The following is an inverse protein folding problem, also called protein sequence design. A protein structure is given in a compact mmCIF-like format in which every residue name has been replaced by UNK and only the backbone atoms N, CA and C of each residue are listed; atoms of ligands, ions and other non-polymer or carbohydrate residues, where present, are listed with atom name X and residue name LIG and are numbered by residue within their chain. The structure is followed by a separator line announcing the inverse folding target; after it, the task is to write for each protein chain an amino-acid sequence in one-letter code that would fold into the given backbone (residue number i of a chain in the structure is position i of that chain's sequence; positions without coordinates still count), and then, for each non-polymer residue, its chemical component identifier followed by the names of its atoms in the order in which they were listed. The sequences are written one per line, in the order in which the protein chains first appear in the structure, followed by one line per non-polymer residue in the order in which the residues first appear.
data_IF_392173493828
#
_entry.id   IF_392173493828
#
_cell.length_a   1.000
_cell.length_b   1.000
_cell.length_c   1.000
_cell.angle_alpha   90.00
_cell.angle_beta   90.00
_cell.angle_gamma   90.00
#
_symmetry.space_group_name_H-M   'P 1'
#
loop_
_entity.id
_entity.type
_entity.pdbx_description
1 polymer ?
#
# COMPACT_ATOMS: atom_id res chain seq x y z
N UNK A 1 -100.43 15.80 -42.73
CA UNK A 1 -101.31 15.89 -41.81
C UNK A 1 -101.40 17.26 -40.93
N UNK A 2 -101.84 18.94 -41.34
CA UNK A 2 -102.79 19.17 -41.65
C UNK A 2 -104.21 18.36 -41.44
N UNK A 3 -104.30 19.12 -39.83
CA UNK A 3 -105.81 19.31 -39.57
C UNK A 3 -105.49 19.66 -37.90
N UNK A 4 -105.70 21.03 -37.81
CA UNK A 4 -106.92 21.99 -36.66
C UNK A 4 -106.42 23.24 -37.25
N UNK A 5 -107.16 23.58 -38.05
CA UNK A 5 -107.52 24.86 -38.61
C UNK A 5 -108.21 25.49 -37.65
N UNK A 6 -108.82 24.80 -36.71
CA UNK A 6 -110.33 25.70 -35.98
C UNK A 6 -109.95 26.45 -34.55
N UNK A 7 -108.98 27.05 -34.30
CA UNK A 7 -108.58 27.79 -32.86
C UNK A 7 -108.37 29.22 -33.55
N UNK A 8 -107.74 29.58 -34.57
CA UNK A 8 -107.09 30.79 -35.20
C UNK A 8 -108.64 31.10 -35.64
N UNK A 9 -110.03 31.76 -34.95
CA UNK A 9 -110.56 32.74 -35.99
C UNK A 9 -111.71 33.67 -35.56
N UNK A 10 -112.33 32.74 -34.43
CA UNK A 10 -113.64 33.38 -34.10
C UNK A 10 -113.23 34.15 -32.92
N UNK A 11 -112.03 34.55 -31.78
CA UNK A 11 -111.43 35.17 -31.06
C UNK A 11 -111.42 36.79 -31.95
N UNK A 12 -111.08 36.91 -33.03
CA UNK A 12 -111.00 38.63 -33.53
C UNK A 12 -111.90 38.92 -34.28
N UNK A 13 -113.43 38.23 -33.40
CA UNK A 13 -114.64 39.22 -34.21
C UNK A 13 -115.64 39.54 -32.84
N UNK A 14 -114.86 39.48 -31.48
CA UNK A 14 -115.39 40.23 -30.22
C UNK A 14 -115.45 40.90 -29.57
N UNK A 15 -113.51 41.54 -30.02
CA UNK A 15 -113.24 42.92 -29.06
C UNK A 15 -112.91 43.95 -29.99
N UNK A 16 -113.34 44.00 -31.49
CA UNK A 16 -113.61 45.00 -32.22
C UNK A 16 -114.84 45.73 -32.74
N UNK A 17 -115.92 46.38 -31.13
CA UNK A 17 -116.83 47.29 -30.88
C UNK A 17 -116.92 47.57 -29.56
N UNK A 18 -116.84 48.69 -29.60
CA UNK A 18 -116.69 49.77 -28.23
C UNK A 18 -115.41 49.77 -27.71
N UNK A 19 -114.97 51.07 -27.74
CA UNK A 19 -115.32 52.56 -28.05
C UNK A 19 -114.20 53.09 -27.38
N UNK A 20 -114.32 54.71 -27.52
CA UNK A 20 -112.89 55.48 -27.17
C UNK A 20 -111.98 55.34 -28.41
N UNK A 21 -111.34 56.34 -28.61
CA UNK A 21 -111.53 57.66 -29.30
C UNK A 21 -110.72 58.06 -27.72
N UNK A 22 -109.64 58.07 -27.73
CA UNK A 22 -108.54 59.15 -27.00
C UNK A 22 -107.51 59.21 -28.03
N UNK A 23 -107.43 60.52 -28.55
CA UNK A 23 -105.70 61.08 -29.03
C UNK A 23 -104.55 60.32 -29.24
N UNK A 24 -104.31 61.13 -30.72
CA UNK A 24 -103.61 61.07 -31.34
C UNK A 24 -101.87 61.22 -30.62
N UNK A 25 -101.49 59.87 -29.96
CA UNK A 25 -100.09 60.20 -29.92
C UNK A 25 -99.58 59.49 -30.92
N UNK A 26 -98.84 61.31 -31.65
CA UNK A 26 -97.70 60.90 -32.50
C UNK A 26 -96.94 59.25 -32.36
N UNK A 27 -96.83 58.45 -32.92
CA UNK A 27 -96.11 57.26 -33.40
C UNK A 27 -94.74 58.39 -34.13
N UNK A 28 -94.30 58.72 -33.15
CA UNK A 28 -93.08 59.12 -34.40
C UNK A 28 -92.14 58.11 -34.41
N UNK A 29 -92.27 57.55 -35.87
CA UNK A 29 -91.78 56.87 -36.70
C UNK A 29 -90.26 56.65 -36.09
N UNK A 30 -89.18 55.86 -35.38
CA UNK A 30 -87.79 56.04 -35.05
C UNK A 30 -87.41 56.04 -36.45
N UNK A 31 -87.08 57.34 -36.50
CA UNK A 31 -86.01 58.13 -38.03
C UNK A 31 -84.82 57.29 -37.74
N UNK A 32 -84.29 56.88 -36.68
CA UNK A 32 -83.23 56.18 -36.22
C UNK A 32 -83.06 55.53 -35.18
N UNK A 33 -83.91 54.50 -34.43
CA UNK A 33 -84.06 53.96 -33.53
C UNK A 33 -82.59 53.72 -32.52
N UNK A 34 -81.29 53.23 -33.21
CA UNK A 34 -80.35 53.44 -32.57
C UNK A 34 -80.10 55.41 -31.65
N UNK A 35 -80.58 56.28 -32.66
CA UNK A 35 -79.74 57.83 -32.00
C UNK A 35 -81.60 57.50 -31.27
N UNK A 36 -82.33 57.33 -31.43
CA UNK A 36 -83.66 58.18 -30.62
C UNK A 36 -84.34 56.85 -29.07
N UNK A 37 -83.68 55.79 -29.38
CA UNK A 37 -84.11 54.74 -28.24
C UNK A 37 -82.60 54.36 -27.54
N UNK A 38 -81.06 54.83 -28.06
CA UNK A 38 -80.16 54.07 -27.70
C UNK A 38 -80.12 54.82 -25.85
N UNK A 39 -80.38 55.84 -25.75
CA UNK A 39 -80.38 56.19 -24.07
C UNK A 39 -81.49 55.23 -23.27
N UNK A 40 -82.62 54.77 -23.41
CA UNK A 40 -83.84 53.73 -23.09
C UNK A 40 -83.15 52.47 -22.50
N UNK A 41 -82.95 51.97 -24.09
CA UNK A 41 -82.30 50.65 -23.94
C UNK A 41 -81.06 50.43 -23.26
N UNK A 42 -80.39 51.57 -23.41
CA UNK A 42 -78.86 51.25 -22.55
C UNK A 42 -79.41 51.50 -20.32
N UNK A 43 -80.30 52.48 -20.24
CA UNK A 43 -80.71 52.85 -19.50
C UNK A 43 -81.03 51.32 -18.71
N UNK A 44 -82.09 50.39 -19.28
CA UNK A 44 -82.80 49.00 -18.94
C UNK A 44 -81.41 48.03 -18.77
N UNK A 45 -80.65 48.00 -19.83
CA UNK A 45 -79.44 46.94 -19.79
C UNK A 45 -78.27 47.50 -18.98
N UNK A 46 -78.14 48.62 -18.30
CA UNK A 46 -76.98 49.08 -17.42
C UNK A 46 -77.12 48.40 -16.55
N UNK A 47 -77.83 47.83 -15.14
CA UNK A 47 -77.64 46.87 -14.72
C UNK A 47 -76.83 45.71 -14.63
N UNK A 48 -77.01 44.77 -16.20
CA UNK A 48 -76.52 43.62 -16.69
C UNK A 48 -75.28 44.19 -17.34
N UNK A 49 -75.23 44.75 -17.59
CA UNK A 49 -73.98 45.21 -18.38
C UNK A 49 -72.65 45.47 -17.08
N UNK A 50 -73.27 46.06 -16.50
CA UNK A 50 -72.32 46.44 -14.74
C UNK A 50 -71.92 45.39 -14.30
N UNK A 51 -72.71 44.48 -14.38
CA UNK A 51 -72.91 42.75 -13.93
C UNK A 51 -71.88 41.74 -14.03
N UNK A 52 -71.79 42.02 -15.83
CA UNK A 52 -70.83 41.25 -16.38
C UNK A 52 -69.24 41.50 -16.37
N UNK A 53 -69.36 43.03 -16.11
CA UNK A 53 -67.81 43.94 -15.82
C UNK A 53 -67.63 43.48 -14.43
N UNK A 54 -68.19 43.08 -13.32
CA UNK A 54 -68.11 42.81 -12.15
C UNK A 54 -67.41 41.70 -11.95
N UNK A 55 -68.15 41.28 -12.75
CA UNK A 55 -67.67 39.27 -12.76
C UNK A 55 -66.57 39.07 -13.27
N UNK A 56 -66.14 40.16 -15.07
CA UNK A 56 -64.78 39.62 -15.24
C UNK A 56 -63.81 39.83 -14.16
N UNK A 57 -64.20 41.23 -13.92
CA UNK A 57 -62.82 42.18 -12.63
C UNK A 57 -62.37 40.95 -11.57
N UNK A 58 -63.64 40.37 -11.17
CA UNK A 58 -63.66 39.45 -9.95
C UNK A 58 -62.67 37.90 -10.60
N UNK A 59 -62.83 37.67 -11.63
CA UNK A 59 -62.49 36.58 -12.09
C UNK A 59 -60.92 36.91 -12.41
N UNK A 60 -60.68 38.20 -13.23
CA UNK A 60 -59.34 38.49 -13.41
C UNK A 60 -58.50 38.88 -12.39
N UNK A 61 -59.10 39.17 -11.09
CA UNK A 61 -58.52 39.79 -9.79
C UNK A 61 -57.90 38.09 -9.46
N UNK A 62 -59.10 37.35 -9.73
CA UNK A 62 -58.33 35.86 -8.77
C UNK A 62 -57.71 35.22 -9.68
N UNK A 63 -57.90 35.22 -11.10
CA UNK A 63 -56.16 34.31 -12.22
C UNK A 63 -55.39 35.32 -11.38
N UNK A 64 -55.04 36.57 -11.47
CA UNK A 64 -53.78 37.21 -11.04
C UNK A 64 -53.47 36.58 -9.30
N UNK A 65 -54.38 36.92 -8.88
CA UNK A 65 -54.32 36.20 -7.31
C UNK A 65 -53.01 34.88 -7.19
N UNK A 66 -53.74 34.01 -8.22
CA UNK A 66 -53.54 32.86 -8.04
C UNK A 66 -51.77 32.49 -8.89
N UNK A 67 -52.14 33.86 -9.72
CA UNK A 67 -50.48 33.69 -10.56
C UNK A 67 -49.59 34.25 -9.70
N UNK A 68 -49.87 35.09 -9.22
CA UNK A 68 -48.96 35.87 -7.86
C UNK A 68 -48.62 34.74 -6.76
N UNK A 69 -49.23 33.66 -6.69
CA UNK A 69 -48.88 32.71 -5.56
C UNK A 69 -48.47 31.95 -6.65
N UNK A 70 -48.17 31.49 -7.22
CA UNK A 70 -47.57 30.73 -7.95
C UNK A 70 -46.35 30.76 -8.50
N UNK A 71 -46.29 32.21 -9.12
CA UNK A 71 -44.76 32.96 -8.95
C UNK A 71 -43.90 33.32 -7.97
N UNK A 72 -44.37 33.69 -6.80
CA UNK A 72 -44.05 33.59 -5.39
C UNK A 72 -43.44 31.97 -5.02
N UNK A 73 -44.20 31.42 -4.95
CA UNK A 73 -43.61 29.60 -5.06
C UNK A 73 -42.68 29.21 -5.86
N UNK A 74 -42.37 29.84 -6.97
CA UNK A 74 -41.62 29.56 -7.92
C UNK A 74 -40.17 30.06 -7.71
N UNK A 75 -39.85 31.39 -7.56
CA UNK A 75 -39.38 32.12 -6.76
C UNK A 75 -38.66 31.07 -5.49
N UNK A 76 -39.58 31.36 -4.36
CA UNK A 76 -38.72 29.94 -3.02
C UNK A 76 -38.34 28.74 -3.70
N UNK A 77 -38.88 27.74 -4.74
CA UNK A 77 -38.59 26.95 -4.89
C UNK A 77 -36.75 26.92 -5.53
N UNK A 78 -36.73 27.66 -6.75
CA UNK A 78 -35.51 28.31 -6.74
C UNK A 78 -34.49 28.50 -6.18
N UNK A 79 -35.31 29.49 -5.27
CA UNK A 79 -33.62 29.90 -4.11
C UNK A 79 -33.30 28.40 -2.96
N UNK A 80 -34.35 27.89 -2.97
CA UNK A 80 -33.77 26.29 -1.96
C UNK A 80 -33.09 25.21 -2.98
N UNK A 81 -32.86 25.49 -4.64
CA UNK A 81 -32.94 24.60 -5.57
C UNK A 81 -30.98 25.40 -5.34
N UNK A 82 -31.18 26.46 -5.36
CA UNK A 82 -29.62 26.60 -5.60
C UNK A 82 -28.69 27.04 -4.40
N UNK A 83 -29.68 27.20 -2.98
CA UNK A 83 -29.22 26.81 -1.77
C UNK A 83 -28.42 25.37 -1.76
N UNK A 84 -29.63 23.97 -1.93
CA UNK A 84 -28.92 22.49 -2.39
C UNK A 84 -27.98 22.73 -2.97
N UNK A 85 -28.10 23.50 -4.38
CA UNK A 85 -27.01 23.02 -4.79
C UNK A 85 -25.40 23.84 -4.48
N UNK A 86 -25.36 24.64 -3.48
CA UNK A 86 -24.36 25.01 -2.65
C UNK A 86 -23.86 24.07 -1.85
N UNK A 87 -25.18 23.30 -0.81
CA UNK A 87 -24.29 22.65 -0.02
C UNK A 87 -23.89 21.34 -0.87
N UNK A 88 -24.48 20.54 -1.77
CA UNK A 88 -23.67 19.46 -2.45
C UNK A 88 -23.07 19.86 -2.85
N UNK A 89 -21.82 21.46 -3.63
CA UNK A 89 -20.86 21.25 -3.72
C UNK A 89 -20.00 21.94 -2.57
N UNK A 90 -20.46 21.77 -1.88
CA UNK A 90 -19.61 22.05 -0.10
C UNK A 90 -19.12 20.40 0.16
N UNK A 91 -19.87 20.08 -0.09
CA UNK A 91 -19.94 18.31 0.11
C UNK A 91 -19.01 17.77 -0.51
N UNK A 92 -19.04 17.87 -1.93
CA UNK A 92 -17.96 17.37 -2.85
C UNK A 92 -16.83 17.93 -2.51
N UNK A 93 -16.31 19.18 -2.34
CA UNK A 93 -14.76 19.70 -1.70
C UNK A 93 -14.42 18.89 -0.94
N UNK A 94 -15.57 18.82 0.37
CA UNK A 94 -14.95 18.39 2.09
C UNK A 94 -14.60 16.95 1.44
N UNK A 95 -15.08 16.81 0.66
CA UNK A 95 -15.22 14.47 0.14
C UNK A 95 -14.07 14.56 -0.41
N UNK A 96 -13.33 15.27 -1.16
CA UNK A 96 -12.04 15.31 -2.27
C UNK A 96 -10.83 16.25 -1.24
N UNK A 97 -11.52 17.25 -0.42
CA UNK A 97 -10.43 17.35 0.92
C UNK A 97 -9.87 16.13 1.74
N UNK A 98 -10.70 15.41 2.25
CA UNK A 98 -10.75 14.17 2.93
C UNK A 98 -10.10 13.33 2.27
N UNK A 99 -10.48 12.51 0.93
CA UNK A 99 -9.92 11.88 0.01
C UNK A 99 -8.28 12.47 -0.41
N UNK A 100 -7.61 13.41 -0.29
CA UNK A 100 -6.74 13.61 -0.23
C UNK A 100 -5.52 13.87 0.81
N UNK A 101 -6.36 13.62 1.75
CA UNK A 101 -5.32 13.43 3.53
C UNK A 101 -5.38 12.20 3.50
N UNK A 102 -6.38 11.49 2.81
CA UNK A 102 -6.11 10.24 3.12
C UNK A 102 -4.86 9.41 1.95
N UNK A 103 -5.04 9.78 1.10
CA UNK A 103 -3.75 9.50 0.02
C UNK A 103 -2.75 9.45 0.53
N UNK A 104 -2.37 11.00 0.97
CA UNK A 104 -1.18 11.37 1.36
C UNK A 104 -0.81 10.42 2.81
N UNK A 105 -1.79 10.33 3.64
CA UNK A 105 -1.30 9.36 4.48
C UNK A 105 -0.80 8.16 4.24
N UNK A 106 -1.59 7.48 3.62
CA UNK A 106 -1.02 6.32 2.58
C UNK A 106 0.45 6.20 1.90
N UNK A 107 0.66 6.88 1.40
CA UNK A 107 1.82 7.51 0.87
C UNK A 107 3.19 7.54 1.41
N UNK A 108 2.64 8.42 2.71
CA UNK A 108 3.76 8.32 4.18
C UNK A 108 3.87 7.26 4.78
N UNK A 109 2.77 6.24 4.82
CA UNK A 109 3.09 4.95 5.20
C UNK A 109 4.01 4.26 4.50
N UNK A 110 3.14 3.71 3.26
CA UNK A 110 3.98 3.08 1.93
C UNK A 110 5.55 3.06 2.09
N UNK A 111 6.19 4.77 2.22
CA UNK A 111 7.47 5.37 2.30
C UNK A 111 8.44 4.37 3.78
N UNK A 112 7.32 4.68 4.80
CA UNK A 112 7.94 4.55 5.80
C UNK A 112 8.10 2.87 5.57
N UNK A 113 7.49 2.37 5.47
CA UNK A 113 7.54 0.54 4.89
C UNK A 113 9.32 -0.01 4.80
N UNK A 114 8.82 0.78 3.17
CA UNK A 114 9.95 0.49 2.40
C UNK A 114 11.55 0.91 3.44
N UNK A 115 11.21 2.23 3.86
CA UNK A 115 12.30 2.81 4.68
C UNK A 115 12.92 1.55 5.76
N UNK A 116 11.77 0.79 6.49
CA UNK A 116 12.37 0.05 7.55
C UNK A 116 12.34 -1.24 7.02
N UNK A 117 11.87 -1.58 5.85
CA UNK A 117 12.28 -3.02 4.78
C UNK A 117 14.07 -2.87 4.20
N UNK A 118 14.10 -1.47 4.06
CA UNK A 118 15.78 -1.22 3.75
C UNK A 118 16.84 -1.09 5.20
N UNK A 119 16.31 -0.56 6.20
CA UNK A 119 16.90 -0.96 7.43
C UNK A 119 17.50 -2.31 7.61
N UNK A 120 16.15 -3.28 7.70
CA UNK A 120 16.26 -4.19 8.17
C UNK A 120 17.44 -4.99 7.61
N UNK A 121 17.17 -4.89 6.10
CA UNK A 121 18.10 -5.44 5.08
C UNK A 121 19.42 -5.40 5.40
N UNK A 122 19.45 -4.29 5.47
CA UNK A 122 21.37 -3.25 6.21
C UNK A 122 21.49 -3.80 7.83
N UNK A 123 20.34 -4.39 8.26
CA UNK A 123 21.18 -4.58 9.43
C UNK A 123 21.38 -6.21 9.43
N UNK A 124 20.53 -6.81 8.87
CA UNK A 124 20.76 -8.07 8.68
C UNK A 124 22.29 -8.61 7.87
N UNK A 125 22.86 -7.87 6.97
CA UNK A 125 23.77 -7.74 6.47
C UNK A 125 25.33 -7.54 7.63
N UNK A 126 25.09 -6.12 8.35
CA UNK A 126 25.83 -6.03 9.64
C UNK A 126 26.13 -6.79 10.40
N UNK A 127 24.93 -7.60 10.40
CA UNK A 127 24.77 -8.63 11.57
C UNK A 127 25.33 -10.03 11.21
N UNK A 128 25.35 -10.28 9.79
CA UNK A 128 26.45 -11.39 9.46
C UNK A 128 28.18 -10.72 9.27
N UNK A 129 28.19 -10.00 8.46
CA UNK A 129 29.65 -9.07 8.65
C UNK A 129 30.33 -9.47 10.13
N UNK A 130 29.16 -9.02 11.19
CA UNK A 130 29.67 -8.91 12.90
C UNK A 130 30.30 -10.44 13.32
N UNK A 131 28.86 -11.44 12.88
CA UNK A 131 28.73 -12.70 12.86
C UNK A 131 30.12 -13.22 12.78
N UNK A 132 30.55 -13.21 10.87
CA UNK A 132 31.52 -13.50 10.62
C UNK A 132 33.32 -13.26 11.18
N UNK A 133 33.39 -11.69 11.14
CA UNK A 133 34.71 -11.06 12.22
C UNK A 133 34.82 -11.56 13.64
N UNK A 134 33.42 -11.92 14.49
CA UNK A 134 33.75 -12.92 15.57
C UNK A 134 34.04 -13.97 15.54
N UNK A 135 33.56 -14.52 14.71
CA UNK A 135 34.11 -16.39 14.32
C UNK A 135 35.26 -16.74 14.03
N UNK A 136 35.95 -15.62 13.23
CA UNK A 136 37.44 -15.86 12.54
C UNK A 136 38.17 -14.58 13.38
N UNK A 137 37.85 -14.17 14.91
CA UNK A 137 38.86 -13.33 15.24
C UNK A 137 40.12 -13.93 15.96
N UNK A 138 40.83 -13.23 15.32
CA UNK A 138 42.37 -13.69 15.83
C UNK A 138 42.95 -15.25 14.35
N UNK A 139 41.81 -15.04 13.38
CA UNK A 139 42.33 -16.25 12.31
C UNK A 139 42.67 -15.34 11.23
N UNK A 140 43.45 -15.29 10.49
CA UNK A 140 43.64 -14.85 8.90
C UNK A 140 43.72 -15.79 7.83
N UNK A 141 43.11 -15.05 6.75
CA UNK A 141 42.65 -16.21 5.51
C UNK A 141 43.62 -16.02 5.07
N UNK A 142 44.13 -17.39 4.74
CA UNK A 142 45.60 -18.26 3.84
C UNK A 142 44.68 -19.35 2.71
N UNK A 143 44.54 -18.69 2.04
CA UNK A 143 43.82 -19.75 0.94
C UNK A 143 42.05 -19.48 1.49
N UNK A 144 41.90 -20.93 0.92
CA UNK A 144 40.23 -20.97 1.07
C UNK A 144 40.29 -21.51 3.03
N UNK A 145 41.17 -21.32 3.76
CA UNK A 145 40.41 -21.31 5.22
C UNK A 145 41.46 -20.52 6.19
N UNK A 146 41.39 -20.43 7.44
CA UNK A 146 41.21 -19.53 8.31
C UNK A 146 42.13 -20.29 9.02
N UNK A 147 43.17 -19.44 9.58
CA UNK A 147 44.31 -19.70 10.43
C UNK A 147 44.88 -19.02 11.32
N UNK A 148 44.94 -19.51 12.26
CA UNK A 148 45.86 -18.59 13.77
C UNK A 148 47.34 -19.58 14.04
N UNK A 149 48.27 -18.47 13.10
CA UNK A 149 50.02 -18.77 13.62
C UNK A 149 50.00 -18.23 14.90
N UNK A 150 50.41 -19.01 15.82
CA UNK A 150 51.35 -18.83 17.23
C UNK A 150 52.43 -18.22 17.03
N UNK A 151 52.78 -17.15 17.51
CA UNK A 151 53.70 -16.14 17.51
C UNK A 151 54.82 -16.14 18.37
N UNK A 152 54.54 -16.93 19.70
CA UNK A 152 55.46 -16.24 21.01
C UNK A 152 55.22 -17.68 21.94
N UNK A 153 53.89 -18.34 22.11
CA UNK A 153 53.39 -19.20 22.99
C UNK A 153 54.05 -20.91 22.55
N UNK A 154 55.11 -21.53 23.30
CA UNK A 154 55.13 -22.24 22.71
C UNK A 154 53.99 -24.53 24.05
N UNK A 155 53.59 -25.04 23.65
CA UNK A 155 52.38 -25.68 24.12
C UNK A 155 53.08 -27.08 23.27
N UNK A 156 53.15 -28.57 24.27
CA UNK A 156 53.01 -29.93 24.02
C UNK A 156 51.69 -29.93 23.28
N UNK A 157 51.24 -30.87 22.39
CA UNK A 157 50.59 -30.92 21.99
C UNK A 157 49.14 -31.20 21.76
N UNK A 158 48.96 -31.99 22.75
CA UNK A 158 47.71 -31.55 23.66
C UNK A 158 46.98 -30.82 24.22
N UNK A 159 47.82 -29.40 24.49
CA UNK A 159 47.68 -28.54 24.83
C UNK A 159 47.41 -27.74 23.77
N UNK A 160 48.22 -27.13 22.54
CA UNK A 160 47.75 -26.97 21.37
C UNK A 160 46.54 -26.98 20.96
N UNK A 161 46.27 -28.34 21.02
CA UNK A 161 45.12 -28.58 20.68
C UNK A 161 44.21 -28.44 21.33
N UNK A 162 43.96 -28.07 22.49
CA UNK A 162 42.78 -27.93 23.16
C UNK A 162 42.71 -26.20 23.30
N UNK A 163 44.06 -25.53 22.60
CA UNK A 163 43.94 -24.26 22.51
C UNK A 163 42.95 -23.71 21.50
N UNK A 164 43.65 -24.64 20.42
CA UNK A 164 42.78 -24.42 19.41
C UNK A 164 41.00 -24.40 19.09
N UNK A 165 40.76 -25.70 20.15
CA UNK A 165 39.64 -25.99 19.79
C UNK A 165 38.63 -24.53 21.09
N UNK A 166 39.51 -23.87 21.95
CA UNK A 166 38.79 -23.28 22.72
C UNK A 166 38.80 -21.96 21.86
N UNK A 167 39.61 -21.61 20.27
CA UNK A 167 39.11 -20.83 19.49
C UNK A 167 38.36 -21.16 18.69
N UNK A 168 37.26 -21.95 18.93
CA UNK A 168 36.77 -22.17 17.63
C UNK A 168 37.08 -22.76 16.43
N UNK A 169 38.49 -23.42 16.78
CA UNK A 169 38.90 -24.51 15.52
C UNK A 169 39.69 -26.01 16.02
N UNK A 170 40.46 -26.36 15.01
CA UNK A 170 41.28 -27.50 15.46
C UNK A 170 42.80 -27.08 15.25
N UNK A 171 43.57 -28.02 15.42
CA UNK A 171 44.86 -27.81 14.90
C UNK A 171 45.06 -28.26 13.69
N UNK A 172 46.01 -27.57 12.59
CA UNK A 172 46.03 -27.63 11.33
C UNK A 172 46.20 -28.37 10.52
N UNK A 173 45.52 -29.48 9.72
CA UNK A 173 45.55 -30.13 8.87
C UNK A 173 45.75 -29.85 7.68
N UNK A 174 47.07 -30.08 6.70
CA UNK A 174 46.90 -29.82 5.42
C UNK A 174 46.92 -30.80 4.31
N UNK A 175 46.35 -30.06 3.70
CA UNK A 175 45.75 -31.23 2.58
C UNK A 175 46.33 -31.58 1.44
N UNK A 176 47.22 -30.25 0.63
CA UNK A 176 48.00 -30.68 -0.42
C UNK A 176 49.38 -29.78 -0.59
N UNK A 177 49.99 -29.37 -1.61
CA UNK A 177 51.14 -28.82 -1.73
C UNK A 177 50.56 -27.21 -1.91
N UNK A 178 49.33 -26.81 -2.70
CA UNK A 178 48.98 -25.64 -2.50
C UNK A 178 48.81 -24.91 -1.53
N UNK A 179 47.58 -25.77 0.00
CA UNK A 179 47.98 -25.43 1.27
C UNK A 179 48.81 -25.04 2.08
N UNK A 180 50.27 -26.34 1.96
CA UNK A 180 51.42 -26.29 2.72
C UNK A 180 52.00 -25.06 1.78
N UNK A 181 51.88 -24.49 0.56
CA UNK A 181 52.56 -23.38 -0.06
C UNK A 181 52.01 -21.99 0.22
N UNK A 182 50.98 -21.97 0.83
CA UNK A 182 50.52 -20.68 1.23
C UNK A 182 50.59 -20.14 2.87
N UNK A 183 50.22 -22.10 3.58
CA UNK A 183 51.00 -21.51 5.14
C UNK A 183 52.10 -20.82 4.88
N UNK A 184 53.15 -21.84 4.12
CA UNK A 184 54.29 -21.63 4.94
C UNK A 184 55.25 -20.40 4.19
N UNK A 185 54.27 -19.63 3.62
CA UNK A 185 54.79 -18.30 3.48
C UNK A 185 54.70 -17.23 4.93
N UNK A 186 53.47 -17.79 5.85
CA UNK A 186 53.62 -17.13 6.85
C UNK A 186 53.95 -17.94 7.94
N UNK A 187 55.02 -18.77 7.76
CA UNK A 187 55.65 -19.05 9.01
C UNK A 187 57.11 -18.44 9.12
N UNK A 188 57.36 -18.55 10.59
CA UNK A 188 58.53 -17.61 10.80
C UNK A 188 59.80 -18.69 10.36
N UNK A 189 61.05 -18.44 9.62
CA UNK A 189 62.00 -19.98 9.64
C UNK A 189 62.42 -20.36 10.92
N UNK A 190 62.98 -21.44 10.55
CA UNK A 190 63.42 -22.15 11.73
C UNK A 190 62.75 -22.19 12.89
N UNK A 191 61.36 -22.47 12.84
CA UNK A 191 60.28 -22.44 14.12
C UNK A 191 59.81 -23.70 13.47
N UNK A 192 59.81 -24.78 14.85
CA UNK A 192 58.55 -25.69 14.69
C UNK A 192 57.18 -25.32 15.07
N UNK A 193 55.97 -26.00 14.41
CA UNK A 193 54.73 -25.79 14.68
C UNK A 193 53.77 -27.19 14.53
N UNK A 194 53.56 -27.62 15.88
CA UNK A 194 52.42 -28.63 15.89
C UNK A 194 51.41 -28.63 14.63
N UNK A 195 51.09 -29.83 13.96
CA UNK A 195 50.25 -29.99 13.27
C UNK A 195 48.88 -30.53 13.95
N UNK A 196 47.46 -31.16 13.09
CA UNK A 196 46.65 -31.64 13.87
C UNK A 196 46.68 -33.15 12.99
N UNK A 197 47.94 -33.82 13.26
CA UNK A 197 48.47 -35.16 12.59
C UNK A 197 49.07 -35.73 13.65
N UNK A 198 48.53 -37.46 14.23
CA UNK A 198 49.60 -37.50 15.27
C UNK A 198 48.59 -39.49 14.78
N UNK A 199 49.48 -40.36 14.76
CA UNK A 199 49.26 -42.30 14.86
C UNK A 199 49.14 -42.51 16.18
N UNK A 200 48.79 -41.84 17.31
CA UNK A 200 48.59 -42.15 18.86
C UNK A 200 48.02 -43.41 18.52
N UNK A 201 46.85 -43.95 18.04
CA UNK A 201 45.49 -44.67 18.23
C UNK A 201 46.59 -46.12 17.48
N UNK A 202 47.43 -45.81 16.13
CA UNK A 202 47.96 -47.00 15.25
C UNK A 202 48.75 -46.60 14.94
N UNK A 203 50.38 -47.05 15.89
CA UNK A 203 51.67 -46.94 14.93
C UNK A 203 52.28 -46.68 13.33
N UNK A 204 52.20 -46.13 12.86
CA UNK A 204 52.41 -45.82 11.77
C UNK A 204 51.22 -45.34 10.63
N UNK A 205 49.91 -45.67 11.47
CA UNK A 205 48.68 -44.62 10.73
C UNK A 205 48.69 -43.28 11.42
N UNK A 206 49.07 -42.53 10.61
CA UNK A 206 48.59 -40.98 10.83
C UNK A 206 47.03 -40.25 10.20
N UNK A 207 46.48 -39.95 11.65
CA UNK A 207 45.11 -39.85 11.40
C UNK A 207 45.02 -38.53 11.36
N UNK A 208 44.22 -37.68 10.92
CA UNK A 208 44.11 -36.01 10.77
C UNK A 208 42.90 -35.68 11.93
N UNK A 209 43.55 -35.31 13.21
CA UNK A 209 42.72 -34.78 14.09
C UNK A 209 41.20 -34.33 13.71
N UNK A 210 40.72 -33.41 12.49
CA UNK A 210 39.76 -32.98 12.24
C UNK A 210 38.52 -34.32 11.92
N UNK A 211 39.14 -34.82 11.61
CA UNK A 211 38.53 -36.51 10.60
C UNK A 211 38.08 -37.21 11.02
N UNK A 212 39.16 -37.53 11.66
CA UNK A 212 39.39 -39.44 12.18
C UNK A 212 39.79 -39.80 11.28
N UNK A 213 40.11 -39.19 10.15
CA UNK A 213 40.81 -40.01 8.77
C UNK A 213 41.99 -40.39 8.96
N UNK A 214 42.62 -40.95 7.84
CA UNK A 214 44.08 -41.68 7.59
C UNK A 214 44.42 -40.25 6.89
N UNK A 215 45.50 -39.39 7.11
CA UNK A 215 45.96 -38.39 6.27
C UNK A 215 46.61 -38.90 5.19
N UNK A 216 45.56 -38.24 3.91
CA UNK A 216 46.34 -38.65 2.33
C UNK A 216 47.63 -37.79 2.32
N UNK A 217 47.78 -36.25 2.67
CA UNK A 217 49.10 -35.83 2.24
C UNK A 217 50.03 -35.58 3.16
N UNK A 218 51.06 -36.30 3.54
CA UNK A 218 52.24 -36.39 4.17
C UNK A 218 53.38 -35.68 3.66
N UNK A 219 54.03 -34.41 3.83
CA UNK A 219 55.13 -34.64 3.44
C UNK A 219 56.23 -34.33 4.23
N UNK A 220 57.06 -35.47 4.44
CA UNK A 220 57.98 -36.10 5.36
C UNK A 220 59.57 -35.43 5.42
N UNK A 221 59.45 -34.95 5.96
CA UNK A 221 61.36 -34.90 5.79
C UNK A 221 62.29 -35.95 5.34
N UNK A 222 63.18 -36.04 4.98
CA UNK A 222 64.61 -37.06 4.96
C UNK A 222 64.40 -37.82 5.91
N UNK A 223 64.37 -38.95 6.51
CA UNK A 223 64.38 -40.15 7.85
C UNK A 223 63.25 -40.25 8.40
N UNK A 224 62.04 -39.87 7.92
CA UNK A 224 60.72 -39.17 8.48
C UNK A 224 59.62 -40.20 8.03
N UNK A 225 58.52 -40.80 8.57
CA UNK A 225 58.70 -40.97 9.97
C UNK A 225 59.61 -41.32 10.74
N UNK A 226 60.08 -41.92 11.91
CA UNK A 226 61.28 -42.52 12.75
C UNK A 226 60.55 -43.63 12.59
N UNK A 227 61.74 -44.68 13.17
CA UNK A 227 60.83 -46.10 13.38
C UNK A 227 60.49 -46.40 14.77
N UNK A 228 60.63 -45.18 15.91
CA UNK A 228 60.52 -45.31 16.93
C UNK A 228 59.20 -44.63 17.69
N UNK A 229 58.18 -45.88 18.05
CA UNK A 229 56.86 -45.95 18.50
C UNK A 229 56.67 -44.97 19.81
N UNK A 230 57.76 -44.08 19.82
CA UNK A 230 56.96 -43.11 20.93
C UNK A 230 57.26 -41.36 20.25
N UNK A 231 57.09 -41.54 19.06
CA UNK A 231 57.03 -40.08 18.15
C UNK A 231 56.20 -39.50 17.62
N UNK A 232 54.50 -39.41 18.42
CA UNK A 232 53.10 -40.17 17.75
C UNK A 232 52.72 -39.08 17.46
N UNK A 233 53.14 -37.35 17.25
CA UNK A 233 53.10 -35.83 17.28
C UNK A 233 53.54 -35.80 16.09
N UNK A 234 52.96 -34.77 15.18
CA UNK A 234 53.37 -34.47 13.70
C UNK A 234 53.80 -32.46 13.96
N UNK A 235 54.74 -32.40 13.62
CA UNK A 235 55.52 -30.57 13.56
C UNK A 235 55.85 -30.71 11.69
N UNK A 236 55.48 -29.40 11.71
CA UNK A 236 55.99 -28.98 10.82
C UNK A 236 57.24 -27.53 10.82
N UNK A 237 58.30 -28.09 9.81
CA UNK A 237 59.18 -27.33 10.11
C UNK A 237 59.92 -27.37 8.51
N UNK A 238 60.04 -25.57 8.26
CA UNK A 238 61.02 -25.33 6.93
C UNK A 238 60.22 -26.14 5.74
N UNK A 239 58.81 -26.34 5.74
CA UNK A 239 57.82 -26.86 5.27
C UNK A 239 58.07 -28.65 4.90
N UNK A 240 58.24 -29.35 5.51
CA UNK A 240 58.60 -30.59 5.67
C UNK A 240 58.06 -30.65 6.85
N UNK A 241 57.37 -31.91 7.26
CA UNK A 241 56.57 -32.96 8.48
C UNK A 241 57.50 -33.73 9.25
N UNK A 242 57.70 -33.97 10.43
CA UNK A 242 58.72 -34.28 11.44
C UNK A 242 57.69 -35.07 12.22
N UNK A 243 57.90 -36.42 12.60
CA UNK A 243 57.07 -37.41 13.87
C UNK A 243 58.20 -36.66 14.90
N UNK A 244 57.42 -37.01 16.27
CA UNK A 244 58.05 -36.25 17.38
C UNK A 244 57.27 -36.65 18.94
N UNK A 245 57.97 -36.47 19.85
CA UNK A 245 57.14 -37.10 21.01
C UNK A 245 56.22 -35.96 21.98
N UNK A 246 55.00 -36.43 21.71
CA UNK A 246 53.72 -35.19 21.97
C UNK A 246 54.15 -34.52 23.17
N UNK A 247 54.86 -34.25 23.96
CA UNK A 247 55.17 -33.53 25.33
C UNK A 247 55.85 -32.42 25.10
N UNK A 248 56.65 -32.31 23.83
CA UNK A 248 57.95 -31.19 24.17
C UNK A 248 57.03 -30.16 23.61
N UNK A 249 57.38 -28.75 23.92
CA UNK A 249 56.18 -27.55 23.45
C UNK A 249 57.12 -27.50 22.74
N UNK A 250 55.83 -26.71 21.31
CA UNK A 250 56.16 -25.87 20.14
C UNK A 250 55.18 -24.77 19.87
N UNK A 251 55.19 -24.07 19.27
CA UNK A 251 54.51 -23.13 18.63
C UNK A 251 53.28 -24.29 17.73
N UNK A 252 52.65 -23.38 17.34
CA UNK A 252 50.80 -24.60 16.81
C UNK A 252 50.59 -23.80 15.71
N UNK A 253 49.58 -24.29 14.76
CA UNK A 253 48.98 -23.73 13.58
C UNK A 253 47.52 -24.02 14.01
N UNK A 254 46.04 -23.62 14.46
CA UNK A 254 45.33 -23.49 14.28
C UNK A 254 44.63 -23.46 12.99
N UNK A 255 43.50 -23.93 12.14
CA UNK A 255 42.80 -23.81 11.22
C UNK A 255 41.10 -23.88 12.12
N UNK A 256 40.00 -23.44 10.72
CA UNK A 256 38.75 -23.27 10.72
C UNK A 256 38.19 -23.18 9.31
N UNK A 257 37.49 -23.77 9.02
CA UNK A 257 37.29 -23.72 7.51
C UNK A 257 36.26 -22.78 7.63
N UNK A 258 35.75 -21.88 6.14
CA UNK A 258 34.19 -21.65 6.04
C UNK A 258 33.18 -21.98 5.71
N UNK A 259 32.33 -22.73 6.69
CA UNK A 259 31.23 -22.80 6.62
C UNK A 259 30.03 -21.93 6.04
N UNK A 260 29.19 -22.35 4.71
CA UNK A 260 28.63 -22.01 4.32
C UNK A 260 26.86 -21.24 5.17
N UNK A 261 27.20 -20.20 5.48
CA UNK A 261 26.60 -19.35 6.33
C UNK A 261 24.98 -19.23 5.72
N UNK A 262 24.70 -20.01 4.97
CA UNK A 262 23.17 -19.97 4.16
C UNK A 262 22.45 -21.54 5.00
N UNK A 263 22.71 -21.58 6.04
CA UNK A 263 21.42 -22.21 6.96
C UNK A 263 20.56 -21.62 7.29
#
# INVERSE_FOLDING_TARGET
MLKSASALLCGLLALNLYGAWAESDVICPLKDPPSQCGGFCLGVLTPVLNHLTISQNLANSNNSSKANEVLVRQYTMEGQLTALQNKQLSIEVALDAQGRKLNVNEQNFTERLNCMEGILSALEKTVLEVKTKIKYLGFEQIGSKYYYIEKVSEKNWSTASKTCRNMGGHLADIKDEADLAAIKANLKEDTHYWLGINDLDHEGKFLSMPTGKQTTFLKWASGRPSQLDTLNCVFLYNGEMYDYPCHYTFRFICQTEEEDLNV
#
